data_IF_055133611159
#
_entry.id   IF_055133611159
#
_cell.length_a   1.000
_cell.length_b   1.000
_cell.length_c   1.000
_cell.angle_alpha   90.00
_cell.angle_beta   90.00
_cell.angle_gamma   90.00
#
_symmetry.space_group_name_H-M   'P 1'
#
loop_
_entity.id
_entity.type
_entity.pdbx_description
1 polymer ?
#
# COMPACT_ATOMS: atom_id res chain seq x y z
N UNK A 1 8.83 4.76 -49.34
CA UNK A 1 7.77 4.01 -48.20
C UNK A 1 8.58 3.07 -47.58
N UNK A 2 9.03 3.11 -46.07
CA UNK A 2 8.84 2.14 -44.85
C UNK A 2 8.71 2.76 -43.71
N UNK A 3 7.83 2.94 -43.20
CA UNK A 3 7.20 1.95 -42.31
C UNK A 3 7.83 2.61 -40.82
N UNK A 4 6.90 3.31 -40.01
CA UNK A 4 7.34 3.77 -38.82
C UNK A 4 7.76 3.07 -37.61
N UNK A 5 8.96 3.18 -37.05
CA UNK A 5 8.13 3.15 -35.66
C UNK A 5 7.68 3.95 -34.89
N UNK A 6 6.64 3.48 -34.29
CA UNK A 6 5.76 4.39 -33.19
C UNK A 6 6.45 4.50 -32.50
N UNK A 7 6.81 5.75 -32.04
CA UNK A 7 7.35 6.23 -30.70
C UNK A 7 6.28 5.66 -29.73
N UNK A 8 6.68 4.51 -28.78
CA UNK A 8 5.99 4.25 -27.82
C UNK A 8 6.33 5.38 -27.02
N UNK A 9 6.03 6.42 -26.44
CA UNK A 9 6.53 7.35 -25.63
C UNK A 9 6.41 6.47 -24.44
N UNK A 10 7.19 6.28 -23.90
CA UNK A 10 7.87 5.53 -22.16
C UNK A 10 6.94 6.56 -21.29
N UNK A 11 5.80 6.53 -21.07
CA UNK A 11 4.78 7.16 -19.92
C UNK A 11 5.69 6.55 -18.57
N UNK A 12 6.46 7.73 -18.28
CA UNK A 12 7.46 7.77 -16.98
C UNK A 12 6.46 7.21 -15.76
N UNK A 13 6.25 6.21 -14.22
CA UNK A 13 5.71 5.77 -13.79
C UNK A 13 4.82 6.91 -13.14
N UNK A 14 5.23 7.85 -12.80
CA UNK A 14 4.60 9.35 -12.71
C UNK A 14 3.70 10.11 -13.29
N UNK A 15 3.58 9.78 -14.90
CA UNK A 15 2.53 10.56 -15.71
C UNK A 15 1.74 9.41 -15.76
N UNK A 16 1.71 8.23 -15.66
CA UNK A 16 0.75 7.07 -15.59
C UNK A 16 -0.03 7.21 -14.25
N UNK A 17 0.30 7.33 -13.12
CA UNK A 17 0.01 7.35 -11.89
C UNK A 17 -1.49 8.97 -12.10
N UNK A 18 -0.91 9.96 -12.74
CA UNK A 18 -1.16 11.09 -12.95
C UNK A 18 -2.49 11.01 -13.64
N UNK A 19 -2.58 10.45 -14.76
CA UNK A 19 -3.51 10.08 -15.59
C UNK A 19 -4.58 9.51 -14.93
N UNK A 20 -4.18 8.35 -14.20
CA UNK A 20 -5.25 7.11 -13.35
C UNK A 20 -6.23 8.14 -12.44
N UNK A 21 -5.40 9.33 -11.93
CA UNK A 21 -5.93 10.11 -10.56
C UNK A 21 -6.72 10.99 -11.25
N UNK A 22 -6.29 11.10 -12.39
CA UNK A 22 -7.36 12.38 -13.07
C UNK A 22 -8.37 11.77 -13.45
N UNK A 23 -8.86 10.51 -13.28
CA UNK A 23 -9.84 9.80 -14.12
C UNK A 23 -9.92 10.13 -15.39
N UNK A 24 -8.18 10.11 -15.85
CA UNK A 24 -8.15 10.40 -17.79
C UNK A 24 -7.92 8.48 -18.12
N UNK A 25 -7.75 7.87 -17.48
CA UNK A 25 -7.15 6.46 -17.67
C UNK A 25 -8.05 5.37 -16.84
N UNK A 26 -7.64 3.96 -17.14
CA UNK A 26 -7.84 3.13 -15.80
C UNK A 26 -6.78 2.27 -15.39
N UNK A 27 -6.81 1.74 -14.21
CA UNK A 27 -5.80 1.10 -13.53
C UNK A 27 -6.22 -0.27 -13.47
N UNK A 28 -6.29 -1.28 -13.70
CA UNK A 28 -5.98 -2.92 -13.29
C UNK A 28 -6.44 -3.02 -11.58
N UNK A 29 -7.39 -3.59 -11.18
CA UNK A 29 -7.37 -3.84 -9.76
C UNK A 29 -7.34 -4.97 -9.76
N UNK A 30 -6.46 -6.10 -9.40
CA UNK A 30 -5.96 -6.98 -8.63
C UNK A 30 -7.60 -7.32 -7.39
N UNK A 31 -7.74 -7.12 -6.98
CA UNK A 31 -8.58 -7.30 -6.14
C UNK A 31 -10.37 -7.86 -6.93
N UNK A 32 -10.91 -6.48 -7.70
CA UNK A 32 -11.80 -6.83 -8.35
C UNK A 32 -11.91 -7.54 -9.77
N UNK A 33 -10.35 -7.96 -9.76
CA UNK A 33 -9.81 -8.47 -11.19
C UNK A 33 -10.39 -8.12 -12.63
N UNK A 34 -10.46 -6.70 -12.73
CA UNK A 34 -10.83 -6.02 -13.95
C UNK A 34 -10.07 -4.38 -14.16
N UNK A 35 -10.70 -3.74 -14.82
CA UNK A 35 -10.07 -1.84 -15.05
C UNK A 35 -10.88 -1.46 -14.41
N UNK A 36 -10.97 -0.34 -13.65
CA UNK A 36 -11.69 0.61 -12.81
C UNK A 36 -11.29 1.74 -13.54
N UNK A 37 -11.62 3.07 -13.32
CA UNK A 37 -11.33 3.93 -13.03
C UNK A 37 -11.50 4.70 -11.68
N UNK A 38 -10.58 5.67 -11.52
CA UNK A 38 -10.17 6.11 -9.62
C UNK A 38 -11.79 6.23 -9.07
N UNK A 39 -12.50 7.07 -10.32
CA UNK A 39 -13.99 7.08 -9.33
C UNK A 39 -14.72 5.65 -9.12
N UNK A 40 -14.29 4.68 -9.29
CA UNK A 40 -14.81 3.34 -8.84
C UNK A 40 -14.48 2.65 -8.21
N UNK A 41 -13.66 3.08 -7.31
CA UNK A 41 -12.63 2.37 -5.63
C UNK A 41 -13.27 1.77 -5.26
N UNK A 42 -14.91 2.01 -5.07
CA UNK A 42 -16.00 1.18 -4.21
C UNK A 42 -15.87 -0.09 -4.53
N UNK A 43 -15.51 -0.74 -6.48
CA UNK A 43 -15.71 -1.52 -6.95
C UNK A 43 -14.22 -2.69 -6.33
N UNK A 44 -13.46 -1.72 -5.90
CA UNK A 44 -12.26 -2.89 -5.49
C UNK A 44 -12.65 -2.63 -3.90
N UNK A 45 -13.14 -2.10 -2.75
CA UNK A 45 -13.18 -2.29 -2.08
C UNK A 45 -14.21 -3.62 -1.62
N UNK A 46 -15.40 -3.31 -2.29
CA UNK A 46 -16.67 -4.11 -1.57
C UNK A 46 -17.58 -4.86 -3.07
N UNK A 47 -18.20 -5.79 -3.18
CA UNK A 47 -18.66 -6.55 -4.07
C UNK A 47 -20.60 -5.73 -3.73
N UNK A 48 -20.64 -4.71 -2.69
CA UNK A 48 -21.99 -4.26 -1.89
C UNK A 48 -21.65 -2.57 -2.85
N UNK A 49 -22.70 -2.72 -3.85
CA UNK A 49 -22.69 -1.57 -4.73
C UNK A 49 -23.46 -0.15 -3.74
N UNK A 50 -23.76 -0.59 -2.56
CA UNK A 50 -24.27 0.58 -1.59
C UNK A 50 -23.27 1.17 -0.97
N UNK A 51 -22.09 0.62 -0.50
CA UNK A 51 -20.58 0.88 -0.15
C UNK A 51 -20.28 1.95 -1.04
N UNK A 52 -19.88 3.37 -0.94
CA UNK A 52 -18.81 4.81 -0.89
C UNK A 52 -17.77 4.42 -0.45
N UNK A 53 -17.21 4.80 -1.67
CA UNK A 53 -15.71 4.70 -1.34
C UNK A 53 -14.87 5.90 -1.81
N UNK A 54 -14.31 6.70 -1.51
CA UNK A 54 -13.46 8.14 -2.13
C UNK A 54 -12.03 8.12 -1.30
N UNK A 55 -11.31 8.33 -2.62
CA UNK A 55 -9.85 8.44 -1.53
C UNK A 55 -9.64 9.85 -1.17
N UNK A 56 -9.02 10.24 0.12
CA UNK A 56 -8.93 11.55 0.73
C UNK A 56 -7.28 11.93 0.51
N UNK A 57 -6.66 11.19 1.19
CA UNK A 57 -4.81 11.76 0.96
C UNK A 57 -4.26 10.87 0.20
N UNK A 58 -3.31 10.90 -0.20
CA UNK A 58 -2.40 9.93 -1.18
C UNK A 58 -1.05 10.62 -0.52
N UNK A 59 -0.30 9.19 -0.53
CA UNK A 59 1.18 9.28 -0.24
C UNK A 59 2.27 8.83 -1.78
N UNK A 60 3.17 9.10 -1.52
CA UNK A 60 4.37 8.92 -2.80
C UNK A 60 5.38 7.88 -2.25
N UNK A 61 5.62 6.55 -2.26
CA UNK A 61 6.80 5.76 -1.21
C UNK A 61 7.02 4.65 -2.27
N UNK A 62 8.39 4.76 -2.22
CA UNK A 62 9.17 3.02 -2.87
C UNK A 62 8.82 2.24 -1.55
N UNK A 63 8.03 1.34 -2.05
CA UNK A 63 7.33 0.34 -1.15
C UNK A 63 8.06 -0.98 -1.50
N UNK A 64 8.64 -1.28 -2.41
CA UNK A 64 9.27 -2.21 -3.18
C UNK A 64 11.12 -2.27 -3.05
N UNK A 65 11.53 -0.70 -3.03
CA UNK A 65 13.15 -0.41 -2.74
C UNK A 65 13.44 -0.93 -4.18
N UNK A 66 12.66 -0.55 -5.54
CA UNK A 66 12.94 -0.63 -6.97
C UNK A 66 13.13 0.38 -7.08
N UNK A 67 13.62 1.62 -6.97
CA UNK A 67 13.82 3.15 -7.43
C UNK A 67 12.21 2.96 -8.05
N UNK A 68 11.28 2.90 -7.97
CA UNK A 68 10.05 3.38 -8.95
C UNK A 68 9.13 3.30 -7.81
N UNK A 69 8.53 4.55 -6.84
CA UNK A 69 7.49 4.65 -5.97
C UNK A 69 6.34 4.16 -6.47
N UNK A 70 5.35 4.01 -5.49
CA UNK A 70 4.01 3.50 -5.55
C UNK A 70 2.89 5.02 -5.14
N UNK A 71 1.80 4.54 -5.66
CA UNK A 71 1.03 5.67 -4.97
C UNK A 71 0.00 5.10 -4.05
N UNK A 72 -0.04 5.34 -2.90
CA UNK A 72 -0.82 5.39 -1.86
C UNK A 72 -2.03 5.77 -1.64
N UNK A 73 -3.18 5.43 -2.06
CA UNK A 73 -4.36 6.43 -1.40
C UNK A 73 -4.94 5.61 0.22
N UNK A 74 -5.18 6.57 1.05
CA UNK A 74 -6.12 7.06 2.25
C UNK A 74 -7.22 6.85 1.66
N UNK A 75 -8.15 6.05 2.12
CA UNK A 75 -9.68 5.51 1.37
C UNK A 75 -10.48 5.93 3.06
N UNK A 76 -11.53 6.88 2.24
CA UNK A 76 -12.96 6.76 3.16
C UNK A 76 -13.66 6.07 2.97
N UNK A 77 -14.33 5.03 3.89
CA UNK A 77 -15.82 4.32 3.21
C UNK A 77 -16.65 4.48 4.12
N UNK A 78 -18.22 4.74 3.24
CA UNK A 78 -18.85 5.49 4.04
C UNK A 78 -18.94 6.22 5.49
N UNK A 79 -18.20 7.48 4.67
CA UNK A 79 -17.62 8.14 5.42
C UNK A 79 -16.62 8.01 6.41
N UNK A 80 -16.25 7.40 6.41
CA UNK A 80 -15.05 6.67 7.64
C UNK A 80 -14.14 6.71 7.37
N UNK A 81 -13.28 8.31 7.38
CA UNK A 81 -11.78 8.37 6.97
C UNK A 81 -10.97 7.01 7.42
N UNK A 82 -9.76 6.82 6.65
CA UNK A 82 -8.57 5.72 7.22
C UNK A 82 -9.70 4.73 7.62
N UNK A 83 -10.46 4.30 6.85
CA UNK A 83 -10.95 2.79 6.82
C UNK A 83 -9.76 1.88 6.16
N UNK A 84 -8.82 1.53 4.90
CA UNK A 84 -8.34 1.09 4.25
C UNK A 84 -7.46 1.81 3.25
N UNK A 85 -6.62 0.90 2.46
CA UNK A 85 -5.48 1.69 1.62
C UNK A 85 -5.95 1.24 -0.11
N UNK A 86 -5.56 2.16 -0.98
CA UNK A 86 -5.24 1.36 -2.32
C UNK A 86 -4.47 1.96 -2.80
N UNK A 87 -2.93 0.56 -3.32
CA UNK A 87 -1.94 1.52 -3.59
C UNK A 87 -1.67 0.99 -4.97
N UNK A 88 -1.57 1.69 -5.53
CA UNK A 88 -0.99 1.86 -7.26
C UNK A 88 -0.05 1.50 -7.25
N UNK A 89 0.86 0.62 -8.00
CA UNK A 89 2.21 0.25 -8.45
C UNK A 89 1.93 0.17 -9.75
N UNK A 90 3.01 0.80 -10.59
CA UNK A 90 3.05 1.00 -12.01
C UNK A 90 4.83 -0.39 -12.41
N UNK A 91 3.72 -0.94 -13.27
CA UNK A 91 5.29 -2.35 -14.03
C UNK A 91 4.45 -2.38 -15.60
N UNK A 92 5.46 -2.47 -16.52
CA UNK A 92 5.81 -2.50 -17.73
C UNK A 92 4.56 -1.95 -18.78
N UNK A 93 4.35 -0.36 -18.58
CA UNK A 93 3.26 0.23 -18.54
C UNK A 93 1.44 0.41 -18.31
N UNK A 94 1.47 -0.48 -17.29
CA UNK A 94 0.20 0.11 -16.97
C UNK A 94 0.53 0.08 -15.31
N UNK A 95 -0.80 0.27 -14.58
CA UNK A 95 -0.90 1.03 -13.38
C UNK A 95 -1.81 -0.50 -12.40
N UNK A 96 -1.40 -1.04 -11.96
CA UNK A 96 -1.95 -2.16 -11.00
C UNK A 96 -2.51 -1.47 -9.68
N UNK A 97 -3.77 -1.80 -9.42
CA UNK A 97 -4.48 -1.68 -7.81
C UNK A 97 -4.57 -2.63 -6.49
N UNK A 98 -4.22 -2.71 -5.98
CA UNK A 98 -4.18 -3.63 -4.26
C UNK A 98 -4.72 -2.35 -3.02
N UNK A 99 -6.14 -3.86 -2.75
CA UNK A 99 -6.99 -2.62 -1.58
C UNK A 99 -6.33 -3.29 -0.51
N UNK A 100 -6.16 -2.29 0.85
CA UNK A 100 -5.49 -3.14 2.10
C UNK A 100 -6.64 -2.39 2.88
N UNK A 101 -6.88 -3.78 3.75
CA UNK A 101 -7.49 -3.16 4.85
C UNK A 101 -6.56 -2.12 5.99
N UNK A 102 -7.09 -0.94 6.61
CA UNK A 102 -6.27 -0.55 7.52
C UNK A 102 -5.34 -1.15 7.97
N UNK A 103 -5.82 -2.30 8.84
CA UNK A 103 -5.15 -3.01 10.11
C UNK A 103 -4.00 -3.84 9.15
N UNK A 104 -4.20 -3.90 7.87
CA UNK A 104 -2.89 -4.32 7.10
C UNK A 104 -1.85 -3.92 6.60
N UNK A 105 -1.97 -2.25 6.42
CA UNK A 105 -0.74 -1.12 6.36
C UNK A 105 -1.18 0.28 7.16
N UNK A 106 -0.74 -0.11 8.25
CA UNK A 106 -0.47 0.90 9.76
C UNK A 106 0.77 1.59 9.61
N UNK A 107 0.89 2.77 9.78
CA UNK A 107 1.98 3.85 10.18
C UNK A 107 2.79 3.62 9.15
N UNK A 108 3.00 4.02 8.29
CA UNK A 108 3.61 4.06 6.77
C UNK A 108 4.94 5.04 7.11
N UNK A 109 6.31 4.17 7.02
CA UNK A 109 7.09 5.07 7.79
C UNK A 109 7.47 5.55 6.27
N UNK A 110 8.79 6.71 6.02
CA UNK A 110 9.37 7.46 4.67
C UNK A 110 10.21 6.29 4.01
N UNK A 111 10.55 5.22 4.46
CA UNK A 111 11.59 4.44 4.38
C UNK A 111 10.79 3.10 3.48
N UNK A 112 9.31 2.80 3.65
CA UNK A 112 8.38 1.97 3.10
C UNK A 112 8.05 0.84 3.75
N UNK A 113 8.97 1.11 5.09
CA UNK A 113 8.16 0.25 6.48
C UNK A 113 6.77 0.57 6.67
N UNK A 114 5.82 -0.58 7.17
CA UNK A 114 4.88 -0.31 7.80
C UNK A 114 4.56 -0.92 8.91
N UNK A 115 3.45 -0.61 9.99
CA UNK A 115 2.89 -1.64 10.93
C UNK A 115 1.87 -2.35 10.41
N UNK A 116 1.59 -3.39 11.31
CA UNK A 116 0.34 -4.18 10.58
C UNK A 116 0.08 -5.08 11.95
N UNK A 117 -1.40 -5.21 11.95
CA UNK A 117 -2.55 -6.04 13.25
C UNK A 117 -3.60 -6.94 13.00
N UNK A 118 -2.98 -8.39 13.01
CA UNK A 118 -3.39 -9.22 13.07
C UNK A 118 -4.76 -9.83 14.24
N UNK A 119 -4.78 -9.45 14.75
CA UNK A 119 -5.36 -9.77 16.28
C UNK A 119 -5.50 -9.16 16.98
N UNK A 120 -5.36 -11.28 18.58
CA UNK A 120 -5.11 -10.49 19.91
C UNK A 120 -3.94 -10.41 20.27
N UNK A 121 -2.69 -10.85 19.54
CA UNK A 121 -1.42 -9.89 19.81
C UNK A 121 -0.27 -10.01 18.64
N UNK A 122 -1.03 -10.54 17.34
CA UNK A 122 -0.69 -10.69 16.11
C UNK A 122 -0.61 -9.29 15.83
N UNK A 123 0.63 -8.48 15.70
CA UNK A 123 1.58 -7.33 15.33
C UNK A 123 2.94 -7.23 14.90
N UNK A 124 3.04 -6.15 14.30
CA UNK A 124 4.86 -6.20 13.95
C UNK A 124 5.24 -5.14 13.09
N UNK A 125 6.18 -5.08 12.58
CA UNK A 125 6.34 -4.35 11.47
C UNK A 125 6.94 -5.07 10.08
N UNK A 126 6.98 -4.40 8.55
CA UNK A 126 7.62 -5.24 7.55
C UNK A 126 7.70 -4.74 6.41
N UNK A 127 8.10 -5.16 5.29
CA UNK A 127 7.94 -4.51 4.08
C UNK A 127 6.56 -5.05 2.98
N UNK A 128 6.20 -4.77 1.89
CA UNK A 128 5.63 -4.97 1.38
C UNK A 128 5.82 -5.63 -0.46
N UNK A 129 5.58 -6.86 -0.71
CA UNK A 129 6.33 -7.27 -2.34
C UNK A 129 4.64 -7.12 -3.22
N UNK A 130 4.57 -6.93 -3.91
CA UNK A 130 3.20 -7.30 -5.00
C UNK A 130 3.72 -7.67 -6.24
N UNK A 131 2.51 -9.16 -6.36
CA UNK A 131 2.36 -10.25 -7.46
C UNK A 131 1.23 -9.65 -8.41
N UNK A 132 1.51 -10.67 -9.32
CA UNK A 132 -0.14 -10.76 -10.15
C UNK A 132 -1.13 -11.25 -9.54
N UNK A 133 -1.44 -11.53 -8.29
CA UNK A 133 -2.07 -12.37 -7.94
C UNK A 133 -2.46 -11.28 -6.29
N UNK A 134 -2.33 -10.31 -5.97
CA UNK A 134 -2.03 -9.98 -5.02
C UNK A 134 -0.82 -9.69 -4.45
N UNK A 135 -0.44 -9.04 -2.91
CA UNK A 135 0.79 -8.64 -2.49
C UNK A 135 0.94 -9.92 -1.12
N UNK A 136 2.12 -9.88 -0.67
CA UNK A 136 2.57 -10.21 0.32
C UNK A 136 3.18 -9.31 1.36
N UNK A 137 3.00 -9.30 2.57
CA UNK A 137 3.99 -9.06 4.00
C UNK A 137 4.97 -9.50 4.24
N UNK A 138 6.55 -9.24 3.65
CA UNK A 138 7.16 -9.37 4.57
C UNK A 138 7.39 -9.10 5.84
N UNK A 139 7.34 -10.28 6.68
CA UNK A 139 7.34 -9.55 8.44
C UNK A 139 8.60 -9.67 8.64
N UNK A 140 9.16 -8.15 9.46
CA UNK A 140 10.31 -8.52 9.70
C UNK A 140 10.88 -8.18 11.12
N UNK A 141 9.75 -8.00 12.06
CA UNK A 141 9.98 -8.16 13.63
C UNK A 141 8.48 -7.91 13.48
N UNK A 142 7.78 -8.97 14.70
CA UNK A 142 6.75 -9.60 14.97
C UNK A 142 6.32 -10.11 16.43
N UNK A 143 5.32 -10.07 16.56
CA UNK A 143 4.42 -10.80 17.60
C UNK A 143 3.67 -12.04 17.19
N UNK A 144 3.31 -13.06 17.15
CA UNK A 144 2.52 -14.19 16.91
C UNK A 144 1.73 -15.13 18.27
N UNK A 145 0.58 -14.94 18.70
CA UNK A 145 -0.09 -15.47 19.15
C UNK A 145 -0.57 -16.75 19.13
N UNK A 146 -0.13 -18.34 19.78
CA UNK A 146 -0.18 -19.79 19.58
C UNK A 146 -0.57 -20.41 21.04
N UNK A 147 -0.74 -21.27 20.64
CA UNK A 147 -1.69 -22.13 21.91
C UNK A 147 -0.36 -23.53 22.14
N UNK A 148 -0.18 -23.49 23.07
CA UNK A 148 0.58 -24.74 23.41
C UNK A 148 -0.12 -26.38 23.89
N UNK A 149 0.33 -27.28 24.00
CA UNK A 149 -0.44 -28.65 23.97
C UNK A 149 -1.44 -28.39 25.16
N UNK A 150 -1.47 -27.59 26.37
CA UNK A 150 -2.20 -27.49 27.28
C UNK A 150 -3.47 -26.15 26.71
N UNK A 151 -3.19 -25.47 26.25
CA UNK A 151 -4.00 -25.03 25.39
C UNK A 151 -4.15 -23.40 26.46
N UNK A 152 -3.13 -23.31 26.77
CA UNK A 152 -2.44 -22.04 27.16
C UNK A 152 -2.05 -20.92 26.25
N UNK A 153 -2.63 -19.93 26.13
CA UNK A 153 -1.65 -18.60 24.94
C UNK A 153 -0.66 -18.73 25.67
N UNK A 154 0.56 -18.54 24.64
CA UNK A 154 2.04 -18.33 24.41
C UNK A 154 2.15 -17.43 22.66
N UNK A 155 3.58 -16.75 23.32
CA UNK A 155 3.77 -15.51 22.46
C UNK A 155 4.94 -15.89 22.28
N UNK A 156 5.43 -15.89 20.90
CA UNK A 156 6.64 -15.85 19.60
C UNK A 156 7.10 -14.93 19.23
N UNK A 157 8.06 -14.10 19.43
CA UNK A 157 8.75 -12.61 19.37
C UNK A 157 9.90 -12.97 18.25
N UNK A 158 9.57 -12.57 17.09
CA UNK A 158 10.79 -12.44 16.11
C UNK A 158 11.24 -10.68 16.21
N UNK A 159 12.49 -10.68 15.93
CA UNK A 159 13.14 -9.29 15.61
C UNK A 159 14.22 -9.77 14.82
N UNK A 160 14.31 -9.12 13.89
CA UNK A 160 14.79 -9.54 12.48
C UNK A 160 14.85 -10.47 11.92
N UNK A 161 14.15 -11.04 11.81
CA UNK A 161 13.72 -12.61 11.17
C UNK A 161 14.17 -13.59 12.04
N UNK A 162 14.84 -13.29 13.32
CA UNK A 162 15.02 -14.17 14.57
C UNK A 162 13.83 -14.28 15.88
N UNK A 163 14.47 -15.48 16.34
CA UNK A 163 13.47 -15.74 17.29
C UNK A 163 14.20 -14.93 18.60
N UNK A 164 13.33 -13.90 19.16
CA UNK A 164 13.99 -13.14 20.23
C UNK A 164 13.09 -13.34 21.79
N UNK A 165 13.25 -11.88 22.92
CA UNK A 165 13.01 -11.91 23.64
C UNK A 165 11.90 -10.83 23.69
N UNK A 166 10.58 -10.64 24.38
CA UNK A 166 9.75 -9.58 24.50
C UNK A 166 10.21 -8.45 25.04
N UNK A 167 11.15 -7.93 25.46
CA UNK A 167 12.27 -7.06 25.37
C UNK A 167 12.64 -6.50 24.27
N UNK A 168 13.25 -7.36 23.56
CA UNK A 168 14.03 -7.19 22.62
C UNK A 168 12.52 -6.40 21.43
N UNK A 169 11.88 -7.41 21.57
CA UNK A 169 10.67 -7.21 20.09
C UNK A 169 10.13 -5.26 20.63
N UNK A 170 10.01 -5.70 21.90
CA UNK A 170 9.59 -4.24 22.09
C UNK A 170 10.51 -2.69 22.40
N UNK A 171 11.96 -3.00 22.34
CA UNK A 171 12.72 -2.14 21.74
C UNK A 171 12.71 -2.20 20.35
N UNK A 172 12.26 -2.86 19.55
CA UNK A 172 12.33 -3.04 17.87
C UNK A 172 11.04 -2.64 17.57
N UNK A 173 10.11 -2.35 18.46
CA UNK A 173 8.73 -1.35 18.00
C UNK A 173 8.88 -0.23 18.41
N UNK A 174 10.00 -0.21 19.23
CA UNK A 174 10.07 1.40 19.47
C UNK A 174 10.92 2.35 18.60
N UNK A 175 11.75 1.49 18.33
CA UNK A 175 13.03 1.72 17.22
C UNK A 175 12.18 2.20 15.54
N UNK A 176 11.32 1.03 15.37
CA UNK A 176 10.68 1.30 14.33
C UNK A 176 9.42 2.98 14.56
N UNK A 177 8.99 3.07 15.61
CA UNK A 177 7.98 3.76 15.84
C UNK A 177 8.54 5.67 15.44
N UNK A 178 9.91 5.49 15.96
CA UNK A 178 10.93 6.86 15.63
C UNK A 178 11.48 7.01 14.28
N UNK A 179 11.05 6.02 13.48
CA UNK A 179 11.62 6.23 12.03
C UNK A 179 10.62 7.31 11.85
N UNK A 180 11.04 8.34 10.67
CA UNK A 180 10.08 9.45 10.20
C UNK A 180 9.15 8.73 9.17
N UNK A 181 7.69 9.43 9.42
CA UNK A 181 7.19 8.89 8.78
C UNK A 181 6.52 9.12 7.72
N UNK A 182 5.73 8.81 6.59
CA UNK A 182 5.88 9.27 5.48
C UNK A 182 4.79 10.75 5.25
N UNK A 183 4.96 10.98 4.35
CA UNK A 183 4.19 12.38 4.32
C UNK A 183 3.05 12.42 3.06
N UNK A 184 1.90 12.60 3.93
CA UNK A 184 -0.15 12.35 3.39
C UNK A 184 0.09 13.78 2.58
N UNK A 185 -0.47 13.99 1.68
CA UNK A 185 -0.85 14.70 0.89
C UNK A 185 -3.05 15.00 0.41
N UNK A 186 -3.17 15.97 0.62
CA UNK A 186 -4.70 15.89 0.54
C UNK A 186 -5.19 15.39 -0.91
N UNK A 187 -5.84 14.96 -1.33
CA UNK A 187 -6.58 14.29 -2.56
C UNK A 187 -6.92 15.31 -3.38
N UNK A 188 -6.27 16.29 -3.75
CA UNK A 188 -6.65 17.34 -5.00
C UNK A 188 -6.18 17.48 -6.42
N UNK A 189 -6.13 17.97 -7.07
CA UNK A 189 -5.78 18.12 -8.45
C UNK A 189 -4.53 18.82 -8.38
N UNK A 190 -4.03 19.87 -7.96
CA UNK A 190 -3.35 20.84 -7.15
C UNK A 190 -2.21 19.89 -6.66
N UNK A 191 -2.12 18.79 -5.97
CA UNK A 191 -1.09 18.24 -5.22
C UNK A 191 -0.75 17.05 -5.98
N UNK A 192 -2.02 16.71 -6.87
CA UNK A 192 -1.71 15.28 -8.12
C UNK A 192 -0.85 15.70 -9.07
N UNK A 193 -1.21 17.14 -9.30
CA UNK A 193 -0.32 17.87 -10.52
C UNK A 193 1.17 18.16 -9.75
N UNK A 194 1.48 19.06 -8.98
CA UNK A 194 2.74 19.11 -8.38
C UNK A 194 3.57 18.41 -7.99
N UNK A 195 3.18 17.24 -7.54
CA UNK A 195 3.80 15.94 -7.05
C UNK A 195 3.89 15.00 -8.57
N UNK A 196 3.45 15.07 -9.41
CA UNK A 196 3.39 13.79 -9.92
C UNK A 196 3.89 13.99 -11.53
N UNK A 197 4.07 15.75 -11.69
CA UNK A 197 4.90 16.48 -12.59
C UNK A 197 6.14 15.98 -12.97
N UNK A 198 6.80 15.96 -12.05
CA UNK A 198 8.35 15.61 -11.93
C UNK A 198 8.89 14.29 -12.64
N UNK A 199 9.43 14.75 -13.58
CA UNK A 199 10.21 13.96 -14.48
C UNK A 199 11.46 14.35 -14.09
N UNK A 200 12.10 13.34 -13.43
CA UNK A 200 13.57 13.35 -13.05
C UNK A 200 14.05 12.50 -13.61
#
# INVERSE_FOLDING_TARGET
>A
MLGGCKNTSDKSPMSAYRSVLQSKTTFFSIDANKELNITQLNEAVSADSSVKVEATKFAIVDLENDNVPEVILCLSVNDNDGSGFEILRYDNGMVYGYTLSYRSFMDLKADGTFSFSGGVADHGFGTIEFTNKGYTVNKITYCEASYDSGNNLIFSYIVNHKTSTEEDFLAAINMQDEKPDTIWYDFTDNNIETLLTQAK
#
